data_IF_151052666072
#
_entry.id   IF_151052666072
#
_cell.length_a   1.000
_cell.length_b   1.000
_cell.length_c   1.000
_cell.angle_alpha   90.00
_cell.angle_beta   90.00
_cell.angle_gamma   90.00
#
_symmetry.space_group_name_H-M   'P 1'
#
loop_
_entity.id
_entity.type
_entity.pdbx_description
1 polymer ?
#
# COMPACT_ATOMS: atom_id res chain seq x y z
N UNK A 1 45.03 -28.80 7.48
CA UNK A 1 43.57 -29.10 7.02
C UNK A 1 42.95 -27.58 6.77
N UNK A 2 42.43 -27.33 6.02
CA UNK A 2 41.68 -26.11 5.50
C UNK A 2 40.61 -26.12 6.41
N UNK A 3 40.24 -24.90 7.01
CA UNK A 3 38.99 -25.14 8.31
C UNK A 3 37.76 -25.03 7.73
N UNK A 4 36.64 -25.67 7.71
CA UNK A 4 35.73 -26.21 7.20
C UNK A 4 34.60 -25.14 6.61
N UNK A 5 34.84 -24.04 7.19
CA UNK A 5 34.44 -22.22 6.65
C UNK A 5 34.81 -21.72 5.33
N UNK A 6 36.10 -21.83 4.83
CA UNK A 6 36.78 -22.08 3.49
C UNK A 6 36.02 -22.70 2.56
N UNK A 7 36.35 -24.03 2.96
CA UNK A 7 35.74 -25.19 1.73
C UNK A 7 33.88 -25.19 1.76
N UNK A 8 33.00 -24.45 3.30
CA UNK A 8 31.79 -23.97 2.59
C UNK A 8 31.56 -22.54 1.73
N UNK A 9 32.45 -22.03 2.39
CA UNK A 9 32.73 -20.71 0.75
C UNK A 9 32.86 -21.20 -0.09
N UNK A 10 33.70 -22.24 -0.82
CA UNK A 10 33.86 -22.78 -1.54
C UNK A 10 32.74 -23.38 -2.58
N UNK A 11 32.38 -23.53 -1.66
CA UNK A 11 30.93 -24.47 -2.28
C UNK A 11 29.93 -23.72 -2.72
N UNK A 12 30.13 -22.52 -1.98
CA UNK A 12 28.56 -21.30 -2.10
C UNK A 12 28.75 -20.68 -3.31
N UNK A 13 30.38 -20.52 -3.87
CA UNK A 13 31.07 -19.75 -4.57
C UNK A 13 30.57 -20.38 -5.99
N UNK A 14 31.09 -21.75 -6.05
CA UNK A 14 30.90 -22.35 -7.24
C UNK A 14 29.32 -22.57 -7.33
N UNK A 15 28.03 -22.49 -6.90
CA UNK A 15 27.25 -22.71 -6.69
C UNK A 15 26.50 -21.44 -7.39
N UNK A 16 26.69 -20.33 -6.93
CA UNK A 16 26.53 -19.10 -7.69
C UNK A 16 27.07 -19.10 -9.11
N UNK A 17 28.38 -19.25 -9.27
CA UNK A 17 28.89 -19.65 -10.57
C UNK A 17 28.40 -20.33 -11.65
N UNK A 18 27.77 -21.70 -11.04
CA UNK A 18 26.67 -22.27 -12.11
C UNK A 18 25.34 -21.57 -12.21
N UNK A 19 24.95 -20.85 -11.25
CA UNK A 19 22.95 -20.34 -11.42
C UNK A 19 23.59 -18.99 -12.27
N UNK A 20 24.97 -18.16 -12.22
CA UNK A 20 25.06 -17.01 -12.93
C UNK A 20 25.14 -17.27 -14.99
N UNK A 21 25.72 -18.34 -14.87
CA UNK A 21 26.10 -18.88 -16.11
C UNK A 21 24.83 -19.78 -16.43
N UNK A 22 23.92 -20.00 -15.86
CA UNK A 22 22.78 -20.83 -16.79
C UNK A 22 21.60 -19.72 -16.30
N UNK A 23 21.68 -18.91 -15.52
CA UNK A 23 20.51 -17.44 -15.46
C UNK A 23 19.66 -16.93 -16.55
N UNK A 24 18.27 -16.97 -16.29
CA UNK A 24 17.66 -16.59 -17.46
C UNK A 24 16.73 -15.84 -16.04
N UNK A 25 16.09 -14.56 -16.83
CA UNK A 25 14.53 -14.21 -16.11
C UNK A 25 13.09 -15.61 -16.63
N UNK A 26 13.24 -16.34 -17.64
CA UNK A 26 12.23 -17.06 -18.15
C UNK A 26 11.60 -17.70 -17.36
N UNK A 27 10.02 -17.80 -16.77
CA UNK A 27 9.69 -18.52 -16.14
C UNK A 27 9.87 -18.37 -14.37
N UNK A 28 10.39 -16.94 -14.27
CA UNK A 28 10.55 -16.65 -13.13
C UNK A 28 9.60 -15.59 -13.31
N UNK A 29 8.58 -14.97 -11.80
CA UNK A 29 7.69 -14.43 -12.04
C UNK A 29 8.00 -13.10 -10.79
N UNK A 30 7.90 -11.50 -10.94
CA UNK A 30 8.06 -10.87 -10.03
C UNK A 30 6.81 -10.69 -8.87
N UNK A 31 6.95 -11.32 -7.80
CA UNK A 31 6.04 -11.30 -6.66
C UNK A 31 5.46 -10.20 -6.48
N UNK A 32 3.74 -10.59 -6.19
CA UNK A 32 3.52 -9.13 -5.76
C UNK A 32 3.66 -8.84 -4.60
N UNK A 33 3.99 -7.33 -4.21
CA UNK A 33 4.38 -6.51 -3.12
C UNK A 33 3.50 -6.87 -1.78
N UNK A 34 2.10 -7.12 -2.05
CA UNK A 34 0.87 -7.28 -1.50
C UNK A 34 1.22 -8.73 -0.65
N UNK A 35 1.96 -9.53 -0.83
CA UNK A 35 2.08 -10.66 -0.17
C UNK A 35 2.93 -10.82 0.83
N UNK A 36 3.93 -9.76 1.51
CA UNK A 36 4.55 -8.99 1.98
C UNK A 36 4.05 -8.88 3.25
N UNK A 37 5.01 -8.70 4.39
CA UNK A 37 4.63 -8.06 5.56
C UNK A 37 4.56 -6.43 5.47
N UNK A 38 3.48 -5.37 5.53
CA UNK A 38 3.74 -3.93 4.90
C UNK A 38 4.12 -3.38 6.48
N UNK A 39 4.95 -3.47 7.30
CA UNK A 39 5.06 -2.68 8.34
C UNK A 39 5.84 -1.40 8.25
N UNK A 40 6.26 -1.26 7.17
CA UNK A 40 7.04 -0.13 6.72
C UNK A 40 6.52 0.94 5.85
N UNK A 41 5.42 -0.05 4.87
CA UNK A 41 4.96 0.63 3.68
C UNK A 41 4.10 1.67 4.20
N UNK A 42 3.47 2.54 3.37
CA UNK A 42 2.04 3.49 3.47
C UNK A 42 0.70 2.67 3.25
N UNK A 43 -0.15 2.65 4.63
CA UNK A 43 -1.54 1.97 4.81
C UNK A 43 -2.54 2.90 5.06
N UNK A 44 -3.97 2.37 4.55
CA UNK A 44 -4.89 2.58 4.77
C UNK A 44 -5.82 1.23 5.37
N UNK A 45 -6.23 1.14 6.45
CA UNK A 45 -7.63 0.48 6.67
C UNK A 45 -8.58 1.04 6.90
N UNK A 46 -9.84 0.57 6.13
CA UNK A 46 -10.80 1.02 5.78
C UNK A 46 -11.70 0.59 6.70
N UNK A 47 -12.59 0.71 7.65
CA UNK A 47 -13.75 -0.28 7.99
C UNK A 47 -14.83 0.27 7.98
N UNK A 48 -15.92 -0.40 8.31
CA UNK A 48 -17.46 0.30 8.03
C UNK A 48 -17.95 2.01 8.57
N UNK A 49 -16.89 2.33 10.13
CA UNK A 49 -16.72 3.14 10.63
C UNK A 49 -16.04 4.27 10.37
N UNK A 50 -15.14 3.87 10.11
CA UNK A 50 -13.64 4.47 10.76
C UNK A 50 -12.30 3.73 9.14
N UNK A 51 -11.70 4.96 9.58
CA UNK A 51 -10.64 5.22 8.76
C UNK A 51 -9.33 4.68 9.55
N UNK A 52 -7.85 4.41 8.76
CA UNK A 52 -6.90 4.57 10.15
C UNK A 52 -5.81 4.10 9.07
N UNK A 53 -4.77 5.51 9.17
CA UNK A 53 -3.28 5.36 8.39
C UNK A 53 -2.21 4.79 9.38
N UNK A 54 -1.50 3.90 8.48
CA UNK A 54 -0.49 3.75 9.71
C UNK A 54 0.98 4.19 9.92
N UNK A 55 1.78 4.07 10.89
CA UNK A 55 2.51 4.76 11.11
C UNK A 55 3.66 4.99 9.83
N UNK A 56 3.90 4.61 8.92
CA UNK A 56 4.40 4.53 7.45
C UNK A 56 4.19 5.79 7.04
N UNK A 57 2.22 6.46 7.35
CA UNK A 57 1.85 7.16 6.44
C UNK A 57 2.07 8.58 7.29
N UNK A 58 2.44 8.66 8.56
CA UNK A 58 2.45 9.81 9.17
C UNK A 58 3.78 10.01 9.65
N UNK A 59 5.07 9.21 9.40
CA UNK A 59 5.94 9.19 9.69
C UNK A 59 7.13 9.37 8.26
N UNK A 60 5.84 9.17 6.94
CA UNK A 60 6.91 10.51 6.02
C UNK A 60 5.48 11.30 5.89
N UNK A 61 5.20 12.13 6.41
CA UNK A 61 5.00 13.20 6.42
C UNK A 61 4.91 13.84 7.89
N UNK A 62 6.20 14.05 8.27
CA UNK A 62 6.69 14.59 9.77
C UNK A 62 6.20 15.72 9.97
N UNK A 63 5.79 17.13 9.07
CA UNK A 63 5.33 18.05 9.55
C UNK A 63 3.60 18.46 9.45
N UNK A 64 2.95 17.41 8.98
CA UNK A 64 1.64 17.16 8.52
C UNK A 64 0.57 16.22 9.67
N UNK A 65 0.07 17.81 10.23
CA UNK A 65 -1.08 17.00 11.03
C UNK A 65 -2.23 17.12 10.36
N UNK A 66 -2.57 17.68 10.15
CA UNK A 66 -3.71 18.05 9.23
C UNK A 66 -3.65 17.22 7.27
N UNK A 67 -4.42 16.72 7.15
CA UNK A 67 -4.66 16.10 5.91
C UNK A 67 -5.96 16.68 4.93
N UNK A 68 -6.06 16.36 3.29
CA UNK A 68 -7.19 16.78 2.97
C UNK A 68 -7.32 14.61 2.24
N UNK A 69 -8.76 14.43 2.39
CA UNK A 69 -8.41 12.88 1.72
C UNK A 69 -9.68 13.04 0.68
N UNK A 70 -8.91 13.02 -1.06
CA UNK A 70 -9.94 12.70 -1.82
C UNK A 70 -10.21 11.52 -2.59
N UNK A 71 -11.38 11.43 -3.15
CA UNK A 71 -11.32 9.99 -3.49
C UNK A 71 -12.02 10.32 -5.09
N UNK A 72 -11.92 9.37 -6.07
CA UNK A 72 -11.50 9.31 -7.49
C UNK A 72 -12.94 7.63 -7.48
N UNK A 73 -13.97 7.99 -8.11
CA UNK A 73 -14.97 6.77 -8.05
C UNK A 73 -14.52 6.03 -9.59
N UNK A 74 -13.54 6.84 -10.26
CA UNK A 74 -12.93 5.92 -12.08
C UNK A 74 -12.33 5.37 -11.95
N UNK A 75 -11.19 6.09 -11.30
CA UNK A 75 -9.54 5.39 -10.74
C UNK A 75 -10.07 4.52 -9.91
N UNK A 76 -11.30 4.27 -8.76
CA UNK A 76 -11.63 3.76 -7.42
C UNK A 76 -10.07 4.27 -6.60
N UNK A 77 -9.54 5.24 -6.48
CA UNK A 77 -8.50 5.71 -5.49
C UNK A 77 -8.84 6.46 -4.87
N UNK A 78 -8.09 6.84 -3.54
CA UNK A 78 -7.82 7.99 -2.59
C UNK A 78 -6.78 7.96 -2.68
N UNK A 79 -6.53 9.67 -2.43
CA UNK A 79 -5.26 10.41 -2.30
C UNK A 79 -5.67 11.11 -1.21
N UNK A 80 -4.42 11.43 -0.29
CA UNK A 80 -4.16 11.76 0.71
C UNK A 80 -2.94 13.35 0.30
N UNK A 81 -3.14 14.65 0.96
CA UNK A 81 -2.22 15.76 0.81
C UNK A 81 -2.50 16.20 2.09
N UNK A 82 -1.01 16.54 2.40
CA UNK A 82 -0.85 17.67 3.85
C UNK A 82 -1.71 18.73 3.54
N UNK A 83 -2.43 19.54 4.72
CA UNK A 83 -3.15 20.78 4.67
C UNK A 83 -2.78 21.82 6.01
N UNK A 84 -3.20 22.70 5.94
CA UNK A 84 -3.08 23.36 6.99
C UNK A 84 -4.53 23.20 7.84
N UNK A 85 -4.14 23.55 9.31
CA UNK A 85 -5.17 23.29 10.41
C UNK A 85 -6.89 23.97 9.97
N UNK A 86 -6.72 25.27 9.20
CA UNK A 86 -7.46 26.20 9.10
C UNK A 86 -8.30 25.93 7.66
N UNK A 87 -7.67 25.19 6.82
CA UNK A 87 -7.64 25.13 5.62
C UNK A 87 -9.63 24.02 5.44
N UNK A 88 -10.34 24.63 4.62
CA UNK A 88 -11.69 23.86 4.55
C UNK A 88 -11.53 22.22 4.35
N UNK A 89 -12.04 21.57 4.57
CA UNK A 89 -12.23 19.99 5.45
C UNK A 89 -11.09 19.49 6.00
N UNK A 90 -10.09 20.19 6.26
CA UNK A 90 -8.92 19.79 7.26
C UNK A 90 -9.12 18.79 7.89
N UNK A 91 -8.62 16.90 7.86
CA UNK A 91 -8.90 16.18 8.56
C UNK A 91 -7.72 15.90 9.72
N UNK A 92 -7.41 15.84 10.59
CA UNK A 92 -6.64 15.42 11.71
C UNK A 92 -6.14 14.01 11.65
N UNK A 93 -5.20 13.91 11.14
CA UNK A 93 -5.25 12.42 10.78
C UNK A 93 -4.25 11.84 11.86
N UNK A 94 -3.40 12.52 12.32
CA UNK A 94 -2.48 11.75 13.69
C UNK A 94 -2.45 12.81 15.07
N UNK A 95 -1.92 12.13 15.88
CA UNK A 95 -1.74 12.96 17.07
C UNK A 95 -0.35 13.55 17.59
N UNK A 96 0.31 14.38 17.09
CA UNK A 96 1.79 15.56 17.57
C UNK A 96 1.29 15.88 18.50
N UNK A 97 2.78 15.00 19.79
CA UNK A 97 3.11 15.57 20.91
C UNK A 97 4.85 15.92 20.91
N UNK A 98 5.58 16.30 21.69
CA UNK A 98 7.10 16.85 21.13
C UNK A 98 7.28 15.23 21.30
N UNK A 99 7.01 14.57 22.33
CA UNK A 99 7.78 13.29 22.64
C UNK A 99 7.27 11.88 22.13
N UNK A 100 5.69 12.39 20.70
CA UNK A 100 4.76 10.96 20.63
C UNK A 100 3.87 11.83 19.54
N UNK A 101 4.44 10.59 18.27
CA UNK A 101 3.61 10.78 17.35
C UNK A 101 2.45 9.34 17.34
N UNK A 102 1.42 9.54 16.92
CA UNK A 102 0.48 8.38 16.56
C UNK A 102 -0.19 8.69 15.69
N UNK A 103 -0.96 7.53 15.27
CA UNK A 103 -1.86 7.47 13.86
C UNK A 103 -3.24 7.75 14.76
N UNK A 104 -4.29 8.51 14.25
CA UNK A 104 -5.42 8.17 14.72
C UNK A 104 -6.74 7.34 14.34
N UNK A 105 -7.19 6.42 14.72
CA UNK A 105 -8.49 6.33 14.13
C UNK A 105 -9.46 7.36 13.59
N UNK A 106 -9.81 7.88 12.84
CA UNK A 106 -10.70 8.37 12.17
C UNK A 106 -12.62 8.53 11.95
N UNK A 107 -13.51 8.35 12.81
CA UNK A 107 -14.57 8.29 12.84
C UNK A 107 -15.05 8.79 11.70
N UNK A 108 -15.41 7.95 10.69
CA UNK A 108 -16.11 8.49 9.02
C UNK A 108 -16.96 7.23 8.70
N UNK A 109 -18.59 7.44 9.10
CA UNK A 109 -19.60 6.56 8.78
C UNK A 109 -19.83 6.75 7.79
N UNK A 110 -20.24 7.91 7.76
CA UNK A 110 -20.80 8.65 6.30
C UNK A 110 -20.10 7.69 4.52
N UNK A 111 -18.74 8.46 4.97
CA UNK A 111 -18.03 8.26 4.10
C UNK A 111 -17.42 6.67 3.67
N UNK A 112 -16.97 5.84 4.91
CA UNK A 112 -17.02 4.84 4.92
C UNK A 112 -18.27 4.15 4.15
N UNK A 113 -19.26 4.34 4.51
CA UNK A 113 -20.64 3.59 4.00
C UNK A 113 -20.77 4.14 1.94
N UNK A 114 -20.11 5.28 1.38
CA UNK A 114 -20.15 5.81 0.55
C UNK A 114 -18.93 4.62 -0.15
N UNK A 115 -17.99 4.37 0.07
CA UNK A 115 -17.12 3.63 -0.12
C UNK A 115 -17.07 2.28 -0.23
N UNK A 116 -17.63 1.33 0.61
CA UNK A 116 -18.25 0.21 0.59
C UNK A 116 -19.39 0.11 -0.34
N UNK A 117 -20.34 1.00 -0.68
CA UNK A 117 -20.78 0.62 -1.87
C UNK A 117 -20.33 0.87 -2.57
N UNK A 118 -19.72 1.64 -3.35
CA UNK A 118 -18.98 2.20 -4.29
C UNK A 118 -18.01 1.02 -4.99
N UNK A 119 -17.35 0.00 -3.67
CA UNK A 119 -16.66 -0.88 -3.99
C UNK A 119 -17.61 -2.48 -3.92
N UNK A 120 -18.40 -2.36 -3.27
CA UNK A 120 -19.20 -3.46 -3.80
C UNK A 120 -18.70 -4.38 -2.72
N UNK A 121 -17.97 -3.88 -1.39
CA UNK A 121 -17.15 -4.25 -0.40
C UNK A 121 -18.67 -5.17 0.76
N UNK A 122 -18.17 -6.36 1.01
CA UNK A 122 -18.69 -6.66 2.24
C UNK A 122 -18.86 -5.41 3.49
N UNK A 123 -19.31 -5.99 4.59
CA UNK A 123 -19.96 -4.87 5.80
C UNK A 123 -19.52 -5.69 6.73
N UNK A 124 -19.10 -7.22 6.79
CA UNK A 124 -18.35 -7.50 7.58
C UNK A 124 -17.03 -8.03 7.65
N UNK A 125 -16.14 -7.14 6.53
CA UNK A 125 -14.96 -7.00 6.44
C UNK A 125 -14.44 -5.86 6.80
N UNK A 126 -13.29 -5.97 6.74
CA UNK A 126 -12.42 -4.46 6.42
C UNK A 126 -11.04 -4.57 5.56
N UNK A 127 -11.08 -3.51 5.04
CA UNK A 127 -9.66 -3.80 4.04
C UNK A 127 -8.95 -2.81 4.47
N UNK A 128 -7.46 -3.37 4.28
CA UNK A 128 -6.60 -2.37 3.94
C UNK A 128 -5.85 -2.40 2.49
N UNK A 129 -5.49 -1.41 1.81
CA UNK A 129 -5.10 -0.90 1.20
C UNK A 129 -3.18 -0.43 1.23
N UNK A 130 -2.59 -0.95 0.32
CA UNK A 130 -1.25 -0.18 0.40
C UNK A 130 -1.31 1.24 -0.43
N UNK A 131 -0.64 1.88 0.22
CA UNK A 131 -0.30 3.24 -0.44
C UNK A 131 0.93 3.23 -0.98
N UNK A 132 1.37 4.37 -2.08
CA UNK A 132 2.25 4.81 -2.79
C UNK A 132 2.57 6.04 -2.72
N UNK A 133 3.85 6.31 -2.29
CA UNK A 133 4.51 7.97 -1.95
C UNK A 133 4.55 8.78 -3.06
N UNK A 134 4.35 9.54 -3.37
CA UNK A 134 4.22 10.52 -4.66
C UNK A 134 4.99 11.43 -4.42
N UNK A 135 5.17 12.18 -5.19
CA UNK A 135 5.95 13.58 -5.85
C UNK A 135 5.17 14.39 -6.70
N UNK A 136 4.03 15.33 -6.74
CA UNK A 136 3.51 16.21 -7.43
C UNK A 136 3.82 17.78 -7.32
N UNK A 137 3.79 18.25 -8.30
CA UNK A 137 3.98 20.14 -8.28
C UNK A 137 4.57 20.30 -6.73
N UNK A 138 5.64 19.88 -6.70
CA UNK A 138 5.95 19.87 -5.64
C UNK A 138 5.78 19.47 -3.91
N UNK A 139 4.82 18.83 -3.96
CA UNK A 139 4.02 18.51 -3.25
C UNK A 139 4.45 16.93 -2.73
N UNK A 140 4.35 16.25 -1.59
CA UNK A 140 4.51 14.98 -1.14
C UNK A 140 3.22 14.28 -0.90
N UNK A 141 2.26 13.48 -1.72
CA UNK A 141 1.44 12.62 -1.91
C UNK A 141 1.30 11.35 -1.59
N UNK A 142 0.08 10.86 -1.06
CA UNK A 142 -0.12 9.28 -0.76
C UNK A 142 -1.62 8.86 -1.30
N UNK A 143 -0.69 7.71 -2.34
CA UNK A 143 -2.50 7.32 -2.93
C UNK A 143 -1.95 5.73 -3.16
N UNK A 144 -3.60 5.30 -2.61
CA UNK A 144 -4.28 3.77 -2.31
C UNK A 144 -5.24 3.84 -3.33
N UNK A 145 -4.68 2.56 -4.22
CA UNK A 145 -5.17 1.90 -4.97
C UNK A 145 -6.71 1.03 -4.41
N UNK A 146 -7.94 1.44 -4.62
CA UNK A 146 -8.84 0.39 -4.11
C UNK A 146 -8.94 -0.68 -4.60
N UNK A 147 -8.52 -1.30 -5.77
CA UNK A 147 -8.53 -2.22 -6.56
C UNK A 147 -7.91 -3.21 -5.94
N UNK A 148 -6.90 -3.39 -4.93
CA UNK A 148 -5.93 -4.62 -4.79
C UNK A 148 -6.11 -4.22 -3.04
N UNK A 149 -7.04 -4.42 -2.68
CA UNK A 149 -7.22 -4.54 -1.03
C UNK A 149 -6.93 -6.18 -0.34
N UNK A 150 -6.04 -5.93 0.77
CA UNK A 150 -6.42 -6.84 1.32
C UNK A 150 -7.16 -7.17 2.49
N UNK A 151 -7.97 -8.05 2.32
CA UNK A 151 -9.22 -8.21 2.80
C UNK A 151 -9.43 -9.27 4.42
N UNK A 152 -9.47 -8.55 5.41
CA UNK A 152 -10.33 -9.53 6.74
C UNK A 152 -11.22 -9.09 7.31
N UNK A 153 -11.78 -10.36 7.80
CA UNK A 153 -12.80 -10.92 8.37
C UNK A 153 -13.08 -9.38 10.28
N UNK A 154 -13.50 -8.76 10.32
CA UNK A 154 -14.13 -8.29 11.45
C UNK A 154 -14.71 -9.17 12.31
N UNK A 155 -14.63 -9.30 13.81
CA UNK A 155 -15.10 -10.27 14.30
C UNK A 155 -16.64 -9.13 14.73
N UNK A 156 -17.73 -9.65 14.42
CA UNK A 156 -19.04 -8.92 15.27
C UNK A 156 -19.08 -9.20 16.71
N UNK A 157 -18.83 -7.71 17.46
CA UNK A 157 -18.54 -7.92 18.80
C UNK A 157 -20.14 -8.25 18.84
N UNK A 158 -20.35 -9.48 19.63
CA UNK A 158 -21.28 -10.43 20.26
C UNK A 158 -21.71 -8.87 21.45
N UNK A 159 -23.06 -8.44 21.40
CA UNK A 159 -23.82 -7.64 22.37
C UNK A 159 -23.53 -8.53 23.37
N UNK A 160 -23.13 -8.30 24.98
CA UNK A 160 -23.14 -8.92 25.71
C UNK A 160 -25.01 -8.97 25.83
N UNK A 161 -25.32 -10.43 26.23
CA UNK A 161 -27.23 -10.17 26.41
C UNK A 161 -27.79 -10.98 25.41
N UNK A 162 -27.23 -11.37 24.39
CA UNK A 162 -28.57 -12.50 23.61
C UNK A 162 -27.49 -13.84 23.43
N UNK A 163 -28.18 -14.69 23.86
CA UNK A 163 -28.31 -16.41 24.29
C UNK A 163 -28.59 -16.51 22.60
N UNK A 164 -27.77 -17.45 22.10
CA UNK A 164 -27.59 -17.57 20.73
C UNK A 164 -28.68 -18.56 20.13
N UNK A 165 -29.28 -18.54 18.86
CA UNK A 165 -30.13 -19.70 18.59
C UNK A 165 -29.04 -20.58 17.73
N UNK A 166 -28.87 -22.12 18.87
CA UNK A 166 -28.12 -23.05 17.91
C UNK A 166 -28.34 -23.74 16.51
N UNK A 167 -27.81 -23.08 15.53
CA UNK A 167 -27.64 -24.01 14.31
C UNK A 167 -26.55 -23.17 13.57
N UNK A 168 -25.76 -24.22 12.94
CA UNK A 168 -24.90 -24.83 11.97
C UNK A 168 -23.36 -24.01 12.13
N UNK A 169 -22.19 -25.10 11.46
CA UNK A 169 -20.90 -25.06 11.88
C UNK A 169 -20.33 -23.97 11.70
N UNK A 170 -20.29 -22.32 11.97
CA UNK A 170 -19.26 -21.73 11.66
C UNK A 170 -18.20 -21.91 12.54
N UNK A 171 -17.24 -22.37 11.61
CA UNK A 171 -15.65 -22.75 11.76
C UNK A 171 -15.23 -20.96 12.50
N UNK A 172 -14.92 -20.51 13.67
CA UNK A 172 -14.21 -19.42 13.96
C UNK A 172 -13.59 -18.77 12.92
N UNK A 173 -13.85 -17.65 12.51
CA UNK A 173 -13.71 -16.64 11.35
C UNK A 173 -12.24 -15.60 12.23
N UNK A 174 -10.94 -16.30 10.89
CA UNK A 174 -9.77 -16.01 12.24
C UNK A 174 -9.67 -14.57 11.65
N UNK A 175 -10.38 -13.79 12.24
CA UNK A 175 -10.22 -12.05 12.35
C UNK A 175 -8.25 -11.76 11.80
N UNK A 176 -7.40 -12.43 11.99
CA UNK A 176 -6.25 -12.08 11.77
C UNK A 176 -5.71 -12.47 10.25
N UNK A 177 -6.41 -13.70 9.51
CA UNK A 177 -5.81 -14.47 8.72
C UNK A 177 -6.76 -13.30 7.60
N UNK A 178 -5.64 -12.49 7.10
CA UNK A 178 -6.34 -11.89 5.62
C UNK A 178 -6.43 -12.41 3.95
N UNK A 179 -7.24 -12.26 3.24
CA UNK A 179 -7.55 -13.42 2.14
C UNK A 179 -7.07 -11.61 0.94
N UNK A 180 -6.60 -12.01 -0.11
CA UNK A 180 -6.99 -11.20 -1.35
C UNK A 180 -8.18 -11.63 -2.37
N UNK A 181 -8.52 -10.71 -3.18
CA UNK A 181 -9.49 -11.27 -4.46
C UNK A 181 -9.14 -12.34 -5.22
N UNK A 182 -9.84 -13.20 -6.14
CA UNK A 182 -9.33 -14.50 -6.53
C UNK A 182 -8.21 -14.01 -7.76
N UNK A 183 -8.06 -12.55 -8.09
CA UNK A 183 -7.06 -12.70 -9.42
C UNK A 183 -5.24 -12.05 -8.86
N UNK A 184 -5.61 -12.69 -7.11
CA UNK A 184 -4.48 -12.69 -6.47
C UNK A 184 -4.09 -13.53 -5.80
N UNK A 185 -5.29 -14.29 -5.30
CA UNK A 185 -5.28 -15.22 -4.36
C UNK A 185 -4.94 -16.47 -4.87
N UNK A 186 -3.74 -17.32 -4.36
CA UNK A 186 -2.73 -18.84 -5.53
C UNK A 186 -2.20 -17.94 -6.76
N UNK A 187 -1.62 -16.75 -6.80
CA UNK A 187 -1.03 -16.52 -7.68
C UNK A 187 0.53 -15.65 -6.71
N UNK A 188 1.97 -16.32 -7.41
CA UNK A 188 2.71 -15.15 -6.87
C UNK A 188 3.35 -13.55 -7.53
N UNK A 189 2.92 -13.69 -8.39
CA UNK A 189 2.67 -12.34 -9.49
C UNK A 189 2.55 -12.29 -11.37
N UNK A 190 3.07 -11.39 -11.54
CA UNK A 190 3.50 -11.71 -13.10
C UNK A 190 4.58 -12.28 -13.52
N UNK A 191 4.69 -12.51 -14.94
CA UNK A 191 6.01 -13.42 -15.59
C UNK A 191 7.15 -11.65 -15.60
N UNK A 192 8.17 -11.68 -15.22
CA UNK A 192 9.17 -10.66 -15.19
C UNK A 192 9.35 -9.90 -16.76
N UNK A 193 8.65 -10.41 -17.88
CA UNK A 193 8.77 -9.84 -18.67
C UNK A 193 7.33 -8.57 -19.21
N UNK A 194 6.54 -9.35 -18.41
CA UNK A 194 5.12 -8.26 -18.11
C UNK A 194 5.21 -7.75 -17.41
N UNK A 195 5.90 -7.53 -16.31
CA UNK A 195 6.12 -6.56 -14.93
C UNK A 195 6.85 -5.54 -15.49
N UNK A 196 7.73 -5.86 -16.61
CA UNK A 196 8.72 -4.91 -17.36
C UNK A 196 8.05 -3.74 -17.99
N UNK A 197 7.15 -4.65 -19.08
CA UNK A 197 6.11 -4.28 -20.12
C UNK A 197 5.36 -2.57 -19.57
N UNK A 198 5.06 -3.17 -18.13
CA UNK A 198 3.78 -2.60 -16.97
C UNK A 198 4.11 -1.79 -17.04
N UNK A 199 5.91 -1.86 -16.19
CA UNK A 199 6.62 -0.75 -15.68
C UNK A 199 6.45 1.00 -16.12
N UNK A 200 6.95 0.04 -17.64
CA UNK A 200 7.29 0.94 -18.26
C UNK A 200 5.66 2.02 -19.16
N UNK A 201 5.21 1.10 -19.52
CA UNK A 201 3.65 1.84 -20.06
C UNK A 201 3.06 2.84 -18.61
N UNK A 202 3.22 2.68 -16.91
CA UNK A 202 3.09 3.27 -15.99
C UNK A 202 3.84 4.39 -15.90
N UNK A 203 4.61 4.30 -16.47
CA UNK A 203 5.79 6.26 -16.24
C UNK A 203 5.22 6.43 -17.10
N UNK A 204 4.49 6.06 -18.99
CA UNK A 204 3.94 6.94 -19.87
C UNK A 204 2.59 7.41 -19.72
N UNK A 205 1.73 6.75 -18.75
CA UNK A 205 0.16 7.05 -18.60
C UNK A 205 0.16 7.35 -17.43
N UNK A 206 0.76 7.76 -16.63
CA UNK A 206 0.97 7.84 -14.65
C UNK A 206 1.96 8.88 -14.21
N UNK A 207 2.22 10.13 -15.18
CA UNK A 207 2.91 10.96 -14.73
C UNK A 207 4.64 11.15 -14.88
N UNK A 208 3.98 11.74 -16.79
CA UNK A 208 5.54 12.49 -16.91
C UNK A 208 5.45 13.93 -16.75
N UNK A 209 5.74 14.33 -15.62
CA UNK A 209 6.62 15.82 -15.75
C UNK A 209 7.34 15.89 -17.01
N UNK A 210 6.75 16.24 -17.86
CA UNK A 210 7.58 16.83 -19.54
C UNK A 210 8.43 17.82 -18.58
N UNK A 211 9.35 17.38 -18.50
CA UNK A 211 10.58 18.38 -17.92
C UNK A 211 12.16 17.84 -18.45
N UNK A 212 12.15 17.07 -19.17
CA UNK A 212 13.60 16.11 -19.66
C UNK A 212 13.35 16.29 -21.38
N UNK A 213 12.13 17.18 -22.30
CA UNK A 213 12.73 17.07 -23.64
C UNK A 213 12.52 18.60 -24.37
N UNK A 214 13.54 19.43 -23.38
CA UNK A 214 13.89 20.26 -24.40
C UNK A 214 15.48 20.21 -23.98
N UNK A 215 16.55 19.61 -24.47
CA UNK A 215 17.83 19.78 -24.35
C UNK A 215 18.25 21.04 -25.11
N UNK A 216 19.34 21.33 -24.28
CA UNK A 216 20.49 22.51 -24.64
C UNK A 216 20.38 23.51 -25.47
N UNK A 217 20.83 24.39 -26.41
CA UNK A 217 22.35 24.89 -26.07
C UNK A 217 22.18 26.42 -26.13
N UNK A 218 23.26 27.54 -25.89
CA UNK A 218 24.18 27.44 -24.82
C UNK A 218 25.25 28.72 -24.40
N UNK A 219 25.82 28.38 -24.09
CA UNK A 219 26.65 29.69 -23.69
C UNK A 219 26.46 31.23 -24.32
N UNK A 220 26.66 32.26 -23.41
CA UNK A 220 27.19 33.35 -23.64
C UNK A 220 27.54 34.32 -22.31
N UNK A 221 28.80 34.44 -22.13
CA UNK A 221 29.85 35.25 -21.54
C UNK A 221 29.61 36.44 -22.36
N UNK A 222 30.61 37.81 -21.80
CA UNK A 222 31.17 39.19 -21.66
C UNK A 222 29.65 40.03 -21.40
N UNK A 223 29.71 40.96 -21.07
CA UNK A 223 30.75 41.57 -19.99
C UNK A 223 30.62 41.85 -18.75
#
# INVERSE_FOLDING_TARGET
MPPKEQALETERDAKAEELESTFSYDGYQVVRKELFAHLRDPAIVIRKDSITFNTACISGLEDVVYVHVMFNSDLKRIVVRGCDENDKDALRWCIAKPDKRKSRKMSCKPFSELVYNEMGWDSDCRYKILGYRINFEGETLYVFDLLVPEIFHESQKRKKGESAPQSEETKPVNTRKGFYPDDIAGTFGVPVEEHLKESEVKQIDGYVSMGILTGKVPNASAD
#
